data_IF_158062683209
#
_entry.id   IF_158062683209
#
_cell.length_a   1.000
_cell.length_b   1.000
_cell.length_c   1.000
_cell.angle_alpha   90.00
_cell.angle_beta   90.00
_cell.angle_gamma   90.00
#
_symmetry.space_group_name_H-M   'P 1'
#
loop_
_entity.id
_entity.type
_entity.pdbx_description
1 polymer ?
#
# COMPACT_ATOMS: atom_id res chain seq x y z
N UNK A 1 20.08 -7.41 -8.34
CA UNK A 1 19.37 -5.97 -8.94
C UNK A 1 19.14 -5.06 -7.31
N UNK A 2 20.49 -4.25 -7.48
CA UNK A 2 20.97 -2.93 -7.07
C UNK A 2 19.49 -2.11 -6.57
N UNK A 3 19.87 -2.06 -5.11
CA UNK A 3 18.33 -0.86 -5.05
C UNK A 3 18.62 0.20 -5.44
N UNK A 4 17.41 0.74 -6.17
CA UNK A 4 17.86 2.19 -7.04
C UNK A 4 17.47 3.67 -5.79
N UNK A 5 17.22 3.06 -4.87
CA UNK A 5 16.66 4.46 -3.78
C UNK A 5 17.93 4.57 -2.56
N UNK A 6 18.59 3.51 -1.89
CA UNK A 6 19.93 3.81 -1.45
C UNK A 6 20.62 4.39 -2.29
N UNK A 7 20.84 4.27 -4.26
CA UNK A 7 21.69 4.77 -4.93
C UNK A 7 21.51 6.37 -4.83
N UNK A 8 20.25 6.53 -4.88
CA UNK A 8 19.50 8.34 -4.46
C UNK A 8 20.26 9.41 -3.74
N UNK A 9 20.26 7.89 -2.21
CA UNK A 9 20.22 8.59 -0.99
C UNK A 9 21.95 9.11 -1.11
N UNK A 10 22.88 7.86 -1.91
CA UNK A 10 24.30 8.14 -2.05
C UNK A 10 24.92 9.38 -2.93
N UNK A 11 23.88 9.40 -3.71
CA UNK A 11 24.24 10.61 -4.56
C UNK A 11 24.04 11.91 -4.17
N UNK A 12 22.91 12.33 -2.87
CA UNK A 12 22.53 12.86 -2.20
C UNK A 12 23.82 13.23 -1.23
N UNK A 13 24.05 12.08 -0.76
CA UNK A 13 25.12 12.22 0.49
C UNK A 13 26.38 13.26 -0.30
N UNK A 14 26.86 12.16 -1.21
CA UNK A 14 28.42 12.65 -2.17
C UNK A 14 27.99 14.26 -2.78
N UNK A 15 27.13 14.27 -3.23
CA UNK A 15 26.89 15.83 -3.58
C UNK A 15 26.92 16.63 -2.52
N UNK A 16 26.37 16.51 -0.93
CA UNK A 16 26.87 17.73 0.27
C UNK A 16 27.62 17.27 0.90
N UNK A 17 28.57 16.05 0.44
CA UNK A 17 30.10 16.04 0.90
C UNK A 17 30.63 17.34 0.21
N UNK A 18 30.59 17.19 -0.88
CA UNK A 18 31.19 18.40 -1.86
C UNK A 18 31.20 19.30 -1.53
N UNK A 19 29.64 20.01 -1.49
CA UNK A 19 29.97 21.17 -0.50
C UNK A 19 30.35 21.80 0.23
N UNK A 20 30.21 20.77 1.61
CA UNK A 20 30.71 20.56 2.54
C UNK A 20 31.96 21.09 2.72
N UNK A 21 32.82 20.72 1.85
CA UNK A 21 34.35 20.67 1.27
C UNK A 21 34.29 21.64 0.98
N UNK A 22 34.17 22.16 0.03
CA UNK A 22 33.95 23.61 -0.47
C UNK A 22 33.73 25.05 0.42
N UNK A 23 33.20 24.43 1.13
CA UNK A 23 33.05 25.57 1.99
C UNK A 23 33.54 25.15 3.68
N UNK A 24 34.41 24.70 3.42
CA UNK A 24 34.93 24.72 4.81
C UNK A 24 34.32 23.77 6.24
N UNK A 25 33.19 23.60 5.80
CA UNK A 25 31.73 22.77 6.70
C UNK A 25 32.33 21.82 6.83
N UNK A 26 32.48 21.33 8.79
CA UNK A 26 32.57 20.32 9.12
C UNK A 26 31.64 19.06 9.01
N UNK A 27 32.06 18.08 8.07
CA UNK A 27 31.10 16.91 7.76
C UNK A 27 30.90 15.82 8.91
N UNK A 28 29.22 15.53 9.22
CA UNK A 28 29.29 14.65 10.27
C UNK A 28 30.43 13.45 10.27
N UNK A 29 30.59 12.65 11.74
CA UNK A 29 31.53 11.49 11.85
C UNK A 29 30.77 10.55 10.42
N UNK A 30 31.30 9.65 10.13
CA UNK A 30 31.35 8.40 8.44
C UNK A 30 30.76 7.63 9.37
N UNK A 31 30.73 7.07 10.63
CA UNK A 31 29.87 6.33 11.29
C UNK A 31 27.90 7.06 11.35
N UNK A 32 28.01 8.19 11.70
CA UNK A 32 26.52 8.86 11.73
C UNK A 32 26.06 8.82 10.37
N UNK A 33 26.76 9.10 9.76
CA UNK A 33 26.78 8.63 8.05
C UNK A 33 25.76 7.22 7.51
N UNK A 34 26.70 6.39 7.46
CA UNK A 34 26.46 5.21 7.62
C UNK A 34 25.22 4.44 8.79
N UNK A 35 25.08 4.42 9.59
CA UNK A 35 23.93 4.68 10.60
C UNK A 35 22.40 5.46 9.71
N UNK A 36 22.49 6.35 9.58
CA UNK A 36 21.71 6.96 8.44
C UNK A 36 21.27 6.45 7.19
N UNK A 37 22.12 5.21 6.70
CA UNK A 37 21.87 4.80 5.29
C UNK A 37 21.30 3.48 5.55
N UNK A 38 21.99 2.91 6.89
CA UNK A 38 21.31 1.30 6.90
C UNK A 38 19.79 1.61 7.56
N UNK A 39 19.39 2.54 8.62
CA UNK A 39 17.93 2.78 9.12
C UNK A 39 17.44 3.41 7.96
N UNK A 40 17.18 4.11 6.96
CA UNK A 40 16.64 3.88 5.68
C UNK A 40 16.73 3.14 4.74
N UNK A 41 17.74 2.60 4.35
CA UNK A 41 17.54 0.68 3.81
C UNK A 41 16.93 -0.05 4.79
N UNK A 42 16.75 -0.38 6.02
CA UNK A 42 15.61 -1.21 6.66
C UNK A 42 14.39 -0.37 6.52
N UNK A 43 14.19 1.05 6.54
CA UNK A 43 12.94 1.53 6.10
C UNK A 43 12.32 1.23 5.13
N UNK A 44 12.40 1.34 3.90
CA UNK A 44 12.57 0.74 2.32
C UNK A 44 12.83 -0.50 2.27
N UNK A 45 13.27 -1.43 2.99
CA UNK A 45 12.99 -2.72 3.11
C UNK A 45 11.64 -3.49 3.45
N UNK A 46 11.01 -2.24 4.77
CA UNK A 46 9.79 -2.15 5.51
C UNK A 46 9.11 -1.79 4.45
N UNK A 47 8.82 -0.85 4.07
CA UNK A 47 8.26 -0.21 2.46
C UNK A 47 7.91 -1.23 1.75
N UNK A 48 9.07 -1.89 1.53
CA UNK A 48 8.68 -2.74 0.06
C UNK A 48 8.05 -4.11 0.72
N UNK A 49 8.34 -4.91 1.42
CA UNK A 49 7.75 -5.28 1.93
C UNK A 49 6.00 -5.21 2.50
N UNK A 50 5.91 -4.29 2.89
CA UNK A 50 4.42 -3.58 2.67
C UNK A 50 3.30 -3.56 1.85
N UNK A 51 4.47 -3.19 0.59
CA UNK A 51 3.91 -2.74 -0.74
C UNK A 51 3.71 -4.32 -1.17
N UNK A 52 4.62 -5.30 -1.06
CA UNK A 52 4.33 -6.25 -2.08
C UNK A 52 3.55 -6.94 -1.48
N UNK A 53 2.90 -7.36 0.34
CA UNK A 53 1.98 -7.98 0.67
C UNK A 53 0.40 -7.05 0.41
N UNK A 54 0.95 -6.10 -0.29
CA UNK A 54 -0.94 -5.34 -1.20
C UNK A 54 -0.32 -5.04 -2.53
N UNK A 55 0.38 -5.89 -3.47
CA UNK A 55 0.63 -5.73 -4.53
C UNK A 55 -0.89 -6.63 -5.15
N UNK A 56 -1.31 -5.89 -5.77
CA UNK A 56 -2.38 -6.23 -6.37
C UNK A 56 -3.87 -5.78 -5.84
N UNK A 57 -3.83 -5.28 -5.11
CA UNK A 57 -4.74 -4.78 -3.51
C UNK A 57 -5.78 -3.85 -4.82
N UNK A 58 -6.86 -3.73 -4.55
CA UNK A 58 -7.88 -2.51 -5.12
C UNK A 58 -8.70 -1.62 -4.14
N UNK A 59 -8.54 -0.52 -4.50
CA UNK A 59 -9.64 0.02 -3.33
C UNK A 59 -11.17 -0.53 -3.90
N UNK A 60 -11.88 -0.37 -2.96
CA UNK A 60 -13.23 -0.27 -3.02
C UNK A 60 -14.13 0.29 -4.12
N UNK A 61 -13.48 1.46 -4.35
CA UNK A 61 -13.60 2.17 -5.70
C UNK A 61 -13.54 1.61 -6.98
N UNK A 62 -12.36 1.06 -6.82
CA UNK A 62 -11.56 0.70 -8.27
C UNK A 62 -12.26 -0.64 -8.76
N UNK A 63 -12.21 -1.40 -7.68
CA UNK A 63 -13.31 -2.48 -7.88
C UNK A 63 -14.62 -2.53 -8.10
N UNK A 64 -15.39 -1.23 -7.70
CA UNK A 64 -16.62 -1.21 -8.26
C UNK A 64 -16.82 -0.18 -9.89
N UNK A 65 -15.60 0.11 -10.43
CA UNK A 65 -15.70 0.78 -11.61
C UNK A 65 -15.04 -0.29 -12.48
N UNK A 66 -14.42 -1.50 -12.01
CA UNK A 66 -13.82 -2.97 -12.89
C UNK A 66 -15.45 -3.29 -12.91
N UNK A 67 -16.28 -4.03 -12.15
CA UNK A 67 -17.55 -4.55 -11.79
C UNK A 67 -18.75 -3.68 -12.75
N UNK A 68 -18.58 -2.38 -13.16
CA UNK A 68 -19.32 -1.60 -13.69
C UNK A 68 -20.96 -1.37 -12.77
N UNK A 69 -20.24 -1.13 -11.34
CA UNK A 69 -21.85 -0.64 -10.42
C UNK A 69 -21.28 0.57 -9.73
N UNK A 70 -22.24 1.24 -9.08
CA UNK A 70 -21.75 2.40 -8.18
C UNK A 70 -21.37 2.06 -7.22
N UNK A 71 -20.54 2.97 -6.85
CA UNK A 71 -19.80 2.81 -5.06
C UNK A 71 -20.10 2.25 -4.33
N UNK A 72 -21.29 3.11 -3.90
CA UNK A 72 -22.27 2.93 -3.10
C UNK A 72 -23.20 1.38 -2.92
N UNK A 73 -23.31 1.28 -4.04
CA UNK A 73 -24.02 -0.13 -4.44
C UNK A 73 -22.79 -1.12 -3.55
N UNK A 74 -21.93 -1.22 -3.97
CA UNK A 74 -20.74 -2.13 -3.81
C UNK A 74 -20.25 -2.02 -2.51
N UNK A 75 -20.37 -0.76 -1.92
CA UNK A 75 -19.89 -0.54 -0.30
C UNK A 75 -21.05 -1.47 0.29
N UNK A 76 -22.03 -1.16 0.09
CA UNK A 76 -23.74 -1.89 0.43
C UNK A 76 -23.80 -3.27 0.83
N UNK A 77 -23.32 -3.35 -0.60
CA UNK A 77 -23.38 -5.01 -1.10
C UNK A 77 -22.14 -5.79 0.44
N UNK A 78 -21.00 -5.27 -0.17
CA UNK A 78 -19.66 -5.61 1.00
C UNK A 78 -20.30 -5.65 2.65
N UNK A 79 -20.68 -4.61 2.89
CA UNK A 79 -21.62 -4.67 4.03
C UNK A 79 -22.68 -5.62 4.61
N UNK A 80 -23.73 -5.80 3.83
CA UNK A 80 -24.63 -6.84 3.85
C UNK A 80 -23.87 -8.42 3.82
N UNK A 81 -22.70 -8.61 2.93
CA UNK A 81 -21.88 -9.92 2.94
C UNK A 81 -20.92 -9.60 3.91
N UNK A 82 -21.08 -9.05 4.88
CA UNK A 82 -20.17 -9.20 6.06
C UNK A 82 -18.85 -8.69 6.37
N UNK A 83 -18.14 -8.36 4.85
CA UNK A 83 -16.77 -8.13 4.83
C UNK A 83 -16.64 -6.51 5.23
N UNK A 84 -16.97 -5.84 5.11
CA UNK A 84 -17.03 -4.70 5.26
C UNK A 84 -17.83 -3.75 6.71
N UNK A 85 -17.57 -3.42 7.23
CA UNK A 85 -18.21 -2.97 8.73
C UNK A 85 -17.86 -1.32 8.33
N UNK A 86 -18.71 -0.57 8.94
CA UNK A 86 -19.05 0.83 9.33
C UNK A 86 -18.30 1.54 10.79
N UNK A 87 -17.45 2.20 10.77
CA UNK A 87 -16.80 1.80 12.32
C UNK A 87 -17.49 3.43 12.87
N UNK A 88 -17.79 3.28 14.58
CA UNK A 88 -18.38 4.39 14.91
C UNK A 88 -17.50 5.47 15.05
N UNK A 89 -17.89 6.36 14.77
CA UNK A 89 -16.82 7.84 14.67
C UNK A 89 -16.23 8.01 12.98
N UNK A 90 -16.92 7.57 12.53
CA UNK A 90 -16.48 7.36 10.49
C UNK A 90 -15.17 6.27 9.62
N UNK A 91 -15.34 5.97 8.70
CA UNK A 91 -14.70 5.19 7.91
C UNK A 91 -15.38 3.83 8.06
N UNK A 92 -14.76 3.37 6.91
CA UNK A 92 -15.05 1.52 6.22
C UNK A 92 -14.05 0.80 6.69
N UNK A 93 -14.16 -0.58 7.54
CA UNK A 93 -13.10 -1.64 7.64
C UNK A 93 -13.67 -2.97 7.69
N UNK A 94 -12.43 -3.57 6.98
CA UNK A 94 -12.33 -5.01 7.08
C UNK A 94 -12.88 -5.88 8.11
N UNK A 95 -13.66 -6.40 7.99
CA UNK A 95 -14.14 -7.43 8.69
C UNK A 95 -13.22 -8.22 9.00
N UNK A 96 -13.28 -8.93 10.41
CA UNK A 96 -12.19 -10.51 11.29
C UNK A 96 -12.50 -11.17 10.08
N UNK A 97 -13.31 -11.68 9.77
CA UNK A 97 -13.49 -12.85 8.46
C UNK A 97 -12.86 -12.48 7.26
N UNK A 98 -13.33 -11.07 6.56
CA UNK A 98 -12.80 -10.99 5.21
C UNK A 98 -11.21 -10.78 5.09
N UNK A 99 -10.81 -10.71 6.60
CA UNK A 99 -9.32 -10.01 6.78
C UNK A 99 -8.82 -11.63 7.01
N UNK A 100 -9.59 -12.52 7.37
CA UNK A 100 -8.39 -14.42 7.24
C UNK A 100 -9.25 -14.73 6.09
N UNK A 101 -10.29 -14.39 5.39
CA UNK A 101 -10.48 -15.11 3.93
C UNK A 101 -9.29 -15.00 2.89
N UNK A 102 -8.43 -13.53 3.32
CA UNK A 102 -8.11 -13.08 2.53
C UNK A 102 -8.58 -11.87 1.27
N UNK A 103 -9.62 -11.72 1.76
CA UNK A 103 -10.51 -11.14 0.67
C UNK A 103 -10.22 -10.15 0.99
N UNK A 104 -10.06 -9.32 1.86
CA UNK A 104 -9.55 -7.72 1.99
C UNK A 104 -8.57 -7.89 2.73
N UNK A 105 -7.83 -6.47 2.70
CA UNK A 105 -6.80 -5.90 3.62
C UNK A 105 -7.44 -4.50 3.97
N UNK A 106 -6.65 -4.34 5.53
CA UNK A 106 -6.52 -3.04 6.04
C UNK A 106 -5.34 -2.16 5.66
N UNK A 107 -5.73 -1.49 4.83
CA UNK A 107 -4.34 -0.10 4.23
C UNK A 107 -4.31 1.51 4.98
N UNK A 108 -3.30 1.57 5.76
CA UNK A 108 -3.12 2.54 6.51
C UNK A 108 -2.77 2.31 8.11
N UNK A 109 -2.27 3.85 8.69
CA UNK A 109 -2.15 3.06 10.17
C UNK A 109 -3.30 3.66 10.78
N UNK A 110 -3.79 2.98 12.07
CA UNK A 110 -4.76 3.76 12.89
C UNK A 110 -6.15 3.73 12.01
N UNK A 111 -6.12 5.20 12.93
CA UNK A 111 -7.36 6.25 12.37
C UNK A 111 -7.75 6.12 11.32
N UNK A 112 -6.46 6.09 10.28
CA UNK A 112 -6.26 6.17 8.70
C UNK A 112 -6.11 5.14 7.87
N UNK A 113 -7.12 4.10 8.45
CA UNK A 113 -6.95 2.82 7.25
C UNK A 113 -8.11 2.99 6.77
N UNK A 114 -7.81 2.29 4.90
CA UNK A 114 -8.85 2.03 4.31
C UNK A 114 -9.13 0.53 3.95
N UNK A 115 -10.07 -0.23 3.54
CA UNK A 115 -9.93 -1.27 2.92
C UNK A 115 -9.74 -1.71 1.47
N UNK A 116 -8.95 -2.50 1.05
CA UNK A 116 -8.77 -2.92 0.22
C UNK A 116 -8.89 -4.45 0.00
N UNK A 117 -9.96 -4.45 -1.80
CA UNK A 117 -9.74 -5.85 -1.96
C UNK A 117 -8.73 -6.64 -2.36
N UNK A 118 -8.18 -8.05 -2.11
CA UNK A 118 -7.36 -8.58 -2.39
C UNK A 118 -7.79 -8.92 -4.49
N UNK A 119 -6.81 -9.68 -4.93
CA UNK A 119 -6.99 -10.18 -5.87
C UNK A 119 -7.92 -11.70 -6.01
N UNK A 120 -7.35 -12.27 -4.80
CA UNK A 120 -8.46 -13.16 -4.15
C UNK A 120 -10.30 -12.78 -3.88
N UNK A 121 -9.82 -11.95 -3.23
CA UNK A 121 -11.64 -11.40 -2.77
C UNK A 121 -11.98 -10.50 -4.40
N UNK A 122 -11.51 -10.84 -5.14
CA UNK A 122 -11.79 -9.81 -6.11
C UNK A 122 -12.51 -10.89 -7.00
N UNK A 123 -11.69 -11.92 -7.04
CA UNK A 123 -12.30 -13.32 -7.85
C UNK A 123 -13.80 -14.04 -7.05
N UNK A 124 -13.51 -13.74 -6.08
CA UNK A 124 -14.62 -14.11 -4.85
C UNK A 124 -16.36 -12.95 -5.08
N UNK A 125 -15.62 -12.15 -5.44
CA UNK A 125 -17.10 -11.08 -5.50
C UNK A 125 -17.74 -11.13 -7.16
N UNK A 126 -16.68 -11.59 -7.86
CA UNK A 126 -16.88 -12.06 -9.20
C UNK A 126 -18.09 -13.05 -9.44
N UNK A 127 -17.46 -14.13 -8.68
CA UNK A 127 -17.98 -15.35 -8.00
C UNK A 127 -19.59 -15.01 -7.85
N UNK A 128 -19.55 -14.51 -6.93
CA UNK A 128 -20.97 -13.97 -6.42
C UNK A 128 -22.07 -13.29 -6.89
N UNK A 129 -21.58 -12.38 -7.97
CA UNK A 129 -22.02 -11.60 -8.56
C UNK A 129 -22.28 -12.60 -9.77
N UNK A 130 -21.75 -13.08 -10.15
CA UNK A 130 -22.11 -14.13 -11.43
C UNK A 130 -21.47 -13.44 -13.01
N UNK A 131 -20.17 -12.47 -12.17
CA UNK A 131 -19.56 -12.01 -13.52
C UNK A 131 -18.40 -12.30 -13.60
N UNK A 132 -17.89 -12.40 -14.87
CA UNK A 132 -16.72 -13.32 -15.43
C UNK A 132 -15.76 -12.60 -15.16
N UNK A 133 -14.88 -12.67 -14.29
CA UNK A 133 -13.09 -11.91 -13.88
C UNK A 133 -12.63 -11.40 -14.44
N UNK A 134 -12.59 -11.74 -16.09
CA UNK A 134 -11.63 -12.00 -17.45
C UNK A 134 -12.58 -10.60 -17.89
N UNK A 135 -13.26 -9.93 -17.96
CA UNK A 135 -13.61 -8.55 -18.50
C UNK A 135 -12.84 -7.30 -17.95
N UNK A 136 -11.67 -7.54 -18.94
CA UNK A 136 -11.35 -6.03 -19.41
C UNK A 136 -9.65 -5.67 -18.98
N UNK A 137 -8.56 -6.07 -19.59
CA UNK A 137 -7.18 -5.80 -19.52
C UNK A 137 -7.01 -4.48 -20.92
N UNK A 138 -7.73 -2.91 -20.67
CA UNK A 138 -7.23 -2.46 -21.56
C UNK A 138 -7.61 -0.70 -20.73
N UNK A 139 -7.99 0.24 -20.36
CA UNK A 139 -6.57 1.10 -21.08
C UNK A 139 -6.05 2.00 -20.09
#
# INVERSE_FOLDING_TARGET
>A
MGNRATGRLAKRIAKWTRIAERHGLKMPEPELVQRIVDEHATREAEIRRTRDQIAGCRSVTNVARMLGMRRSALFEWLQGAGWLRRRHGGGWHATSHALSEGWAVQRGTGAVSWPQITTAGFQELARHLGVNPVANPTT
#
